data_IF_591845876009
#
_entry.id   IF_591845876009
#
_cell.length_a   1.000
_cell.length_b   1.000
_cell.length_c   1.000
_cell.angle_alpha   90.00
_cell.angle_beta   90.00
_cell.angle_gamma   90.00
#
_symmetry.space_group_name_H-M   'P 1'
#
loop_
_entity.id
_entity.type
_entity.pdbx_description
1 polymer ?
#
# COMPACT_ATOMS: atom_id res chain seq x y z
N UNK A 1 3.14 -2.94 27.10
CA UNK A 1 2.21 -1.74 26.88
C UNK A 1 1.54 -1.75 25.86
N UNK A 2 -0.22 -2.05 26.23
CA UNK A 2 -0.91 -1.73 25.02
C UNK A 2 -0.71 -0.28 24.80
N UNK A 3 -0.62 0.44 24.11
CA UNK A 3 -0.56 1.71 23.47
C UNK A 3 -2.20 1.64 23.11
N UNK A 4 -3.24 1.92 23.83
CA UNK A 4 -4.92 1.98 23.39
C UNK A 4 -4.52 3.25 22.53
N UNK A 5 -4.83 3.07 21.00
CA UNK A 5 -5.12 4.15 20.31
C UNK A 5 -6.58 5.28 20.63
N UNK A 6 -6.73 6.25 20.95
CA UNK A 6 -8.16 6.60 20.77
C UNK A 6 -8.98 6.43 19.65
N UNK A 7 -10.03 5.95 19.80
CA UNK A 7 -11.06 6.27 18.32
C UNK A 7 -11.12 7.58 17.92
N UNK A 8 -10.22 7.83 16.85
CA UNK A 8 -10.16 9.13 16.36
C UNK A 8 -11.66 9.07 15.67
N UNK A 9 -12.65 10.08 16.37
CA UNK A 9 -13.49 10.44 15.10
C UNK A 9 -13.04 11.13 13.87
N UNK A 10 -13.00 10.85 12.61
CA UNK A 10 -13.12 11.35 11.39
C UNK A 10 -13.66 12.79 11.41
N UNK A 11 -12.14 13.84 12.03
CA UNK A 11 -13.03 15.33 11.51
C UNK A 11 -12.65 15.06 9.56
N UNK A 12 -13.37 16.28 9.78
CA UNK A 12 -13.62 16.76 8.23
C UNK A 12 -11.94 17.17 7.57
N UNK A 13 -11.07 17.61 8.11
CA UNK A 13 -9.98 17.98 7.53
C UNK A 13 -9.48 16.63 7.28
N UNK A 14 -9.26 15.75 8.39
CA UNK A 14 -8.92 14.36 7.88
C UNK A 14 -9.21 13.49 6.64
N UNK A 15 -10.74 13.37 6.29
CA UNK A 15 -11.09 12.79 4.38
C UNK A 15 -10.13 13.85 3.70
N UNK A 16 -9.86 15.08 3.74
CA UNK A 16 -9.31 15.54 2.52
C UNK A 16 -7.94 15.27 2.49
N UNK A 17 -7.27 14.70 3.49
CA UNK A 17 -5.69 14.22 3.65
C UNK A 17 -5.75 12.81 3.09
N UNK A 18 -6.84 12.23 3.71
CA UNK A 18 -6.69 10.82 3.05
C UNK A 18 -7.03 10.37 1.86
N UNK A 19 -8.34 11.45 0.99
CA UNK A 19 -8.34 11.77 -0.39
C UNK A 19 -6.33 11.98 -1.77
N UNK A 20 -6.12 13.37 -0.74
CA UNK A 20 -4.50 12.95 -1.55
C UNK A 20 -3.90 11.79 -1.14
N UNK A 21 -3.57 11.85 -0.01
CA UNK A 21 -2.93 10.03 -0.22
C UNK A 21 -3.11 9.37 -1.01
N UNK A 22 -4.26 8.84 -0.98
CA UNK A 22 -5.09 8.21 -2.17
C UNK A 22 -4.46 8.63 -4.18
N UNK A 23 -4.97 9.88 -3.97
CA UNK A 23 -4.37 10.71 -4.93
C UNK A 23 -2.58 10.44 -5.53
N UNK A 24 -1.84 10.52 -4.44
CA UNK A 24 -0.59 10.23 -4.73
C UNK A 24 -0.14 8.92 -4.29
N UNK A 25 -0.94 7.89 -4.23
CA UNK A 25 -0.54 6.51 -3.89
C UNK A 25 -1.13 6.33 -5.67
N UNK A 26 -1.89 6.50 -6.34
CA UNK A 26 -2.44 6.70 -8.27
C UNK A 26 -1.26 7.44 -9.03
N UNK A 27 -1.12 8.54 -8.52
CA UNK A 27 0.22 9.50 -9.13
C UNK A 27 1.51 8.36 -8.89
N UNK A 28 1.58 8.05 -8.09
CA UNK A 28 3.03 7.35 -7.64
C UNK A 28 2.74 5.89 -8.80
N UNK A 29 1.93 5.74 -9.37
CA UNK A 29 1.67 4.58 -10.41
C UNK A 29 1.64 3.04 -9.95
N UNK A 30 0.72 3.12 -8.83
CA UNK A 30 0.17 2.29 -8.26
C UNK A 30 -0.94 1.80 -9.07
N UNK A 31 -1.16 0.28 -9.63
CA UNK A 31 -2.12 -0.61 -10.22
C UNK A 31 -3.26 -0.78 -9.03
N UNK A 32 -4.79 -0.13 -9.37
CA UNK A 32 -5.84 -0.44 -8.12
C UNK A 32 -7.00 -1.22 -8.38
N UNK A 33 -7.03 -2.04 -7.53
CA UNK A 33 -7.83 -3.21 -7.54
C UNK A 33 -9.56 -2.87 -6.64
N UNK A 34 -10.22 -2.51 -7.37
CA UNK A 34 -11.95 -2.53 -6.37
C UNK A 34 -12.75 -3.75 -6.38
N UNK A 35 -12.73 -4.18 -5.35
CA UNK A 35 -13.33 -5.44 -5.13
C UNK A 35 -14.48 -5.12 -4.40
N UNK A 36 -15.06 -6.09 -4.46
CA UNK A 36 -16.95 -6.19 -4.28
C UNK A 36 -18.14 -5.74 -5.13
N UNK A 37 -17.45 -4.20 -5.76
CA UNK A 37 -17.96 -3.35 -7.03
C UNK A 37 -17.35 -2.29 -7.36
N UNK A 38 -17.62 -1.11 -8.33
CA UNK A 38 -16.21 -0.29 -9.01
C UNK A 38 -16.88 0.61 -8.15
N UNK A 39 -18.48 0.83 -7.57
CA UNK A 39 -19.09 2.02 -7.11
C UNK A 39 -19.25 2.57 -5.87
N UNK A 40 -19.19 1.45 -5.42
CA UNK A 40 -18.99 1.41 -3.72
C UNK A 40 -17.98 -0.25 -3.50
N UNK A 41 -16.86 0.03 -3.46
CA UNK A 41 -16.14 -1.25 -3.60
C UNK A 41 -16.31 -2.02 -1.51
N UNK A 42 -15.90 -3.09 -1.03
CA UNK A 42 -15.79 -3.50 0.03
C UNK A 42 -14.50 -3.29 0.18
N UNK A 43 -13.42 -3.31 -0.80
CA UNK A 43 -12.14 -3.21 -0.34
C UNK A 43 -11.39 -2.88 -1.64
N UNK A 44 -10.18 -1.57 -1.18
CA UNK A 44 -9.69 -1.08 -2.21
C UNK A 44 -8.17 -2.10 -1.63
N UNK A 45 -7.52 -2.45 -2.98
CA UNK A 45 -6.24 -3.21 -3.23
C UNK A 45 -5.54 -2.14 -3.92
N UNK A 46 -4.53 -1.53 -3.69
CA UNK A 46 -3.51 -0.77 -4.62
C UNK A 46 -2.10 -1.66 -4.69
N UNK A 47 -1.22 -1.86 -5.58
CA UNK A 47 0.06 -2.25 -5.97
C UNK A 47 0.92 -1.75 -6.91
N UNK A 48 2.21 -1.97 -6.63
CA UNK A 48 3.48 -1.43 -7.11
C UNK A 48 4.29 -2.81 -7.06
N UNK A 49 4.54 -2.67 -8.74
CA UNK A 49 5.55 -3.70 -8.77
C UNK A 49 7.20 -3.19 -8.75
N UNK A 50 8.09 -3.74 -8.15
CA UNK A 50 9.48 -3.75 -8.21
C UNK A 50 10.04 -4.80 -9.21
N UNK A 51 10.98 -5.34 -9.18
CA UNK A 51 11.97 -6.29 -9.90
C UNK A 51 11.70 -7.23 -9.15
N UNK A 52 11.67 -7.53 -7.82
CA UNK A 52 12.27 -8.73 -7.47
C UNK A 52 11.04 -8.77 -5.92
N UNK A 53 10.10 -7.39 -5.69
CA UNK A 53 9.20 -7.11 -4.75
C UNK A 53 7.88 -6.40 -5.05
N UNK A 54 6.87 -6.49 -4.34
CA UNK A 54 5.54 -5.70 -4.66
C UNK A 54 5.29 -4.96 -3.39
N UNK A 55 4.67 -3.71 -3.71
CA UNK A 55 4.02 -3.07 -2.85
C UNK A 55 2.68 -2.89 -2.76
N UNK A 56 2.35 -3.30 -1.52
CA UNK A 56 1.07 -3.11 -1.82
C UNK A 56 0.07 -2.73 -0.56
N UNK A 57 -0.99 -2.15 -0.87
CA UNK A 57 -1.97 -1.96 0.18
C UNK A 57 -3.29 -2.79 -0.03
N UNK A 58 -3.84 -2.83 1.57
CA UNK A 58 -5.64 -3.52 1.02
C UNK A 58 -6.26 -2.51 2.19
N UNK A 59 -7.21 -1.84 2.10
CA UNK A 59 -8.58 -0.72 2.45
C UNK A 59 -9.61 -1.10 2.53
N UNK A 60 -10.03 -1.49 3.37
CA UNK A 60 -11.70 -2.16 4.10
C UNK A 60 -11.84 -0.93 4.57
N UNK A 61 -11.37 0.38 5.24
CA UNK A 61 -12.37 1.06 6.01
C UNK A 61 -11.33 2.11 5.63
N UNK A 62 -11.37 3.12 6.30
CA UNK A 62 -10.10 4.20 6.97
C UNK A 62 -9.67 3.95 8.47
N UNK A 63 -10.37 3.00 9.06
CA UNK A 63 -9.50 2.48 10.22
C UNK A 63 -8.76 1.21 10.03
N UNK A 64 -9.08 0.10 8.91
CA UNK A 64 -8.51 -0.97 8.70
C UNK A 64 -7.94 -0.69 7.36
N UNK A 65 -6.86 -0.55 7.61
CA UNK A 65 -6.11 -0.65 6.35
C UNK A 65 -4.51 -1.07 6.70
N UNK A 66 -4.19 -2.00 5.70
CA UNK A 66 -2.59 -2.69 5.50
C UNK A 66 -2.23 -2.32 4.91
N UNK A 67 -1.01 -2.09 4.97
CA UNK A 67 0.01 -1.42 3.68
C UNK A 67 1.21 -2.66 3.75
N UNK A 68 1.98 -3.08 2.72
CA UNK A 68 2.75 -4.14 3.07
C UNK A 68 4.05 -4.39 1.85
N UNK A 69 5.05 -5.05 2.14
CA UNK A 69 5.59 -5.61 0.92
C UNK A 69 6.25 -6.90 0.82
N UNK A 70 5.31 -7.76 -0.21
CA UNK A 70 6.30 -8.98 0.01
C UNK A 70 7.56 -8.79 -1.43
N UNK A 71 8.25 -10.14 -1.48
CA UNK A 71 9.16 -10.62 -2.28
C UNK A 71 8.10 -11.32 -3.36
N UNK A 72 8.43 -10.71 -4.85
CA UNK A 72 7.73 -11.55 -6.01
C UNK A 72 8.27 -12.40 -6.13
N UNK A 73 7.62 -13.46 -6.09
CA UNK A 73 7.70 -14.74 -6.76
C UNK A 73 6.80 -15.51 -7.97
N UNK A 74 7.03 -16.08 -8.55
CA UNK A 74 6.34 -16.79 -9.95
C UNK A 74 5.01 -16.44 -10.10
N UNK A 75 4.72 -17.33 -8.76
CA UNK A 75 3.16 -17.46 -8.11
C UNK A 75 2.57 -16.21 -7.17
N UNK A 76 3.38 -15.27 -7.20
CA UNK A 76 2.46 -14.37 -6.18
C UNK A 76 1.15 -13.37 -6.54
N UNK A 77 -0.09 -13.81 -5.63
CA UNK A 77 -0.58 -12.89 -5.76
C UNK A 77 -1.33 -12.01 -4.80
N UNK A 78 -1.61 -10.85 -4.85
CA UNK A 78 -2.07 -9.79 -3.73
C UNK A 78 -3.05 -10.53 -2.77
N UNK A 79 -3.94 -10.86 -3.16
CA UNK A 79 -4.86 -11.17 -2.59
C UNK A 79 -4.95 -12.70 -1.57
N UNK A 80 -3.67 -13.67 -1.86
CA UNK A 80 -3.31 -15.13 -0.98
C UNK A 80 -1.43 -14.50 -0.78
N UNK A 81 -0.61 -13.70 -0.67
CA UNK A 81 0.30 -13.48 -0.04
C UNK A 81 0.68 -14.04 1.33
N UNK A 82 1.35 -15.32 1.01
CA UNK A 82 1.74 -15.86 2.54
C UNK A 82 2.32 -15.29 3.61
N UNK A 83 3.48 -14.15 2.87
CA UNK A 83 4.50 -13.65 3.39
C UNK A 83 5.13 -12.32 3.20
N UNK A 84 5.77 -11.38 4.31
CA UNK A 84 5.55 -10.26 4.01
C UNK A 84 7.43 -10.29 4.30
N UNK A 85 7.82 -8.94 3.75
CA UNK A 85 9.01 -8.39 4.55
C UNK A 85 8.70 -7.17 5.36
N UNK A 86 7.64 -6.83 5.04
CA UNK A 86 7.12 -5.38 5.61
C UNK A 86 5.69 -5.26 5.99
N UNK A 87 4.94 -4.35 6.98
CA UNK A 87 3.71 -4.73 7.18
C UNK A 87 3.31 -3.28 8.09
N UNK A 88 2.75 -2.47 7.74
CA UNK A 88 1.62 -1.20 8.63
C UNK A 88 0.54 -1.67 8.98
N UNK A 89 -0.28 -2.01 10.01
CA UNK A 89 -1.65 -1.86 9.87
C UNK A 89 -2.12 -0.98 10.69
N UNK A 90 -3.25 -0.03 10.66
CA UNK A 90 -4.24 0.88 11.36
C UNK A 90 -5.05 1.96 10.41
N UNK A 91 -4.69 3.44 10.61
CA UNK A 91 -5.55 4.15 10.24
C UNK A 91 -5.23 4.53 8.67
N UNK A 92 -6.08 5.00 7.58
CA UNK A 92 -5.61 5.18 6.24
C UNK A 92 -4.78 6.23 6.35
N UNK A 93 -4.84 7.56 6.66
CA UNK A 93 -3.44 8.34 6.27
C UNK A 93 -2.78 8.15 7.16
N UNK A 94 -2.25 7.42 8.26
CA UNK A 94 -0.55 6.38 8.55
C UNK A 94 -0.27 5.72 7.94
N UNK A 95 -0.93 4.64 7.16
CA UNK A 95 -0.57 3.38 6.44
C UNK A 95 -0.42 3.53 4.52
N UNK A 96 -0.99 5.49 4.37
CA UNK A 96 -0.77 5.18 3.14
C UNK A 96 0.12 6.20 3.28
N UNK A 97 1.02 7.26 4.00
CA UNK A 97 1.72 7.82 4.56
C UNK A 97 2.96 6.65 4.43
N UNK A 98 3.53 5.78 4.98
CA UNK A 98 4.07 4.33 5.10
C UNK A 98 4.33 3.33 4.08
N UNK A 99 3.06 3.49 3.22
CA UNK A 99 3.65 2.67 1.71
C UNK A 99 4.25 3.72 0.92
N UNK A 100 4.07 5.16 1.08
CA UNK A 100 4.23 6.37 -0.15
C UNK A 100 5.66 6.26 0.18
N UNK A 101 6.17 6.36 1.63
CA UNK A 101 7.61 7.25 2.20
C UNK A 101 8.54 5.36 2.26
N UNK A 102 8.15 4.27 2.32
CA UNK A 102 8.57 3.14 2.18
C UNK A 102 9.88 3.14 1.00
N UNK A 103 11.03 2.70 1.68
CA UNK A 103 11.97 2.76 0.61
C UNK A 103 12.29 2.03 -0.27
N UNK A 104 13.07 2.19 -1.23
CA UNK A 104 13.24 1.39 -2.61
C UNK A 104 13.82 -0.44 -1.89
N UNK A 105 13.29 -1.47 -2.38
CA UNK A 105 13.71 -2.27 -1.97
C UNK A 105 15.37 -3.00 -2.18
N UNK A 106 16.16 -1.94 -3.09
CA UNK A 106 17.60 -1.81 -3.27
C UNK A 106 18.23 -0.76 -2.33
N UNK A 107 17.40 0.04 -1.53
CA UNK A 107 17.69 0.23 -0.75
C UNK A 107 18.81 -0.27 0.88
N UNK A 108 20.36 -0.09 1.50
CA UNK A 108 20.43 -0.82 2.34
C UNK A 108 19.67 -0.62 3.57
N UNK A 109 19.03 0.07 4.02
CA UNK A 109 17.65 0.34 4.88
C UNK A 109 16.36 -0.08 4.47
N UNK A 110 16.46 -0.79 3.38
CA UNK A 110 15.02 -1.53 3.28
C UNK A 110 14.86 -2.52 4.22
N UNK A 111 13.53 -3.14 4.61
CA UNK A 111 13.24 -4.17 5.44
C UNK A 111 13.54 -5.41 4.35
N UNK A 112 14.05 -6.59 4.43
CA UNK A 112 14.26 -7.68 3.44
C UNK A 112 13.76 -8.97 4.72
N UNK A 113 13.58 -8.71 6.23
CA UNK A 113 13.48 -10.00 6.87
C UNK A 113 12.01 -10.63 6.69
N UNK A 114 11.49 -11.87 6.24
CA UNK A 114 10.64 -12.53 5.91
C UNK A 114 9.60 -13.03 7.26
N UNK A 115 8.41 -12.98 7.18
CA UNK A 115 7.57 -13.49 8.28
C UNK A 115 6.13 -13.02 7.42
N UNK A 116 5.27 -13.91 8.52
CA UNK A 116 3.88 -13.88 7.78
C UNK A 116 3.12 -13.30 7.60
N UNK A 117 2.16 -13.23 6.49
CA UNK A 117 1.49 -11.63 6.27
C UNK A 117 0.42 -11.66 7.69
N UNK A 118 0.00 -10.81 7.95
CA UNK A 118 -0.89 -10.51 9.05
C UNK A 118 -2.62 -10.59 8.15
N UNK A 119 -3.20 -11.16 8.91
CA UNK A 119 -4.90 -11.67 8.49
C UNK A 119 -5.74 -10.46 8.40
N UNK A 120 -4.76 -9.21 8.31
CA UNK A 120 -5.91 -8.30 7.73
C UNK A 120 -5.49 -7.53 6.39
N UNK A 121 -4.64 -8.00 5.82
CA UNK A 121 -4.14 -7.98 4.04
C UNK A 121 -5.22 -9.30 3.41
N UNK A 122 -5.90 -9.71 4.25
CA UNK A 122 -6.50 -10.74 3.39
C UNK A 122 -8.18 -10.05 3.03
N UNK A 123 -8.52 -10.52 1.43
CA UNK A 123 -10.02 -9.83 1.20
C UNK A 123 -10.72 -10.79 1.21
N UNK A 124 -12.19 -10.56 1.77
CA UNK A 124 -13.11 -11.17 1.51
C UNK A 124 -13.02 -12.72 -0.29
N UNK A 125 -13.20 -13.58 -0.12
CA UNK A 125 -13.30 -14.41 -1.37
C UNK A 125 -14.40 -14.15 -2.44
N UNK A 126 -15.47 -13.64 -1.75
CA UNK A 126 -16.96 -13.59 -1.90
C UNK A 126 -16.58 -11.80 -2.74
N UNK A 127 -16.19 -11.36 -2.13
CA UNK A 127 -15.63 -9.53 -3.17
C UNK A 127 -14.94 -9.81 -3.91
N UNK A 128 -13.92 -10.85 -4.38
CA UNK A 128 -13.28 -11.47 -5.58
C UNK A 128 -13.72 -11.57 -6.47
N UNK A 129 -14.91 -12.49 -6.82
CA UNK A 129 -15.72 -12.31 -7.53
C UNK A 129 -15.96 -11.40 -8.93
N UNK A 130 -15.99 -9.84 -7.74
CA UNK A 130 -16.34 -8.77 -8.44
C UNK A 130 -15.04 -7.72 -8.56
N UNK A 131 -13.97 -8.01 -9.22
CA UNK A 131 -13.05 -7.48 -9.35
C UNK A 131 -12.69 -6.45 -10.37
N UNK A 132 -12.91 -5.14 -10.47
CA UNK A 132 -12.29 -4.01 -11.35
C UNK A 132 -11.10 -3.54 -11.26
N UNK A 133 -10.30 -3.43 -12.75
CA UNK A 133 -8.49 -3.40 -12.22
C UNK A 133 -8.40 -1.93 -13.16
N UNK A 134 -7.79 -1.05 -12.37
CA UNK A 134 -7.12 0.29 -12.90
C UNK A 134 -6.10 0.06 -13.06
N UNK A 135 -5.33 -0.12 -14.40
CA UNK A 135 -3.64 0.01 -14.38
C UNK A 135 -3.34 1.53 -14.33
N UNK A 136 -2.03 1.71 -14.08
CA UNK A 136 -1.40 3.37 -13.79
C UNK A 136 -1.49 3.66 -15.13
N UNK A 137 -1.28 4.70 -15.75
CA UNK A 137 -0.89 5.36 -17.01
C UNK A 137 0.61 5.15 -17.05
N UNK A 138 0.67 4.81 -18.41
CA UNK A 138 2.53 4.28 -19.00
C UNK A 138 3.03 5.49 -18.30
N UNK A 139 3.18 6.47 -18.39
CA UNK A 139 4.43 7.54 -17.53
C UNK A 139 4.69 7.77 -16.53
N UNK A 140 2.97 6.91 -15.21
CA UNK A 140 3.02 6.95 -14.21
C UNK A 140 4.02 5.75 -13.38
N UNK A 141 4.25 4.33 -14.22
CA UNK A 141 4.79 3.38 -13.48
C UNK A 141 6.14 3.68 -12.82
N UNK A 142 7.16 4.44 -13.56
CA UNK A 142 8.73 4.86 -12.82
C UNK A 142 8.92 5.98 -12.10
N UNK A 143 7.28 6.05 -11.66
CA UNK A 143 7.84 8.11 -11.05
C UNK A 143 7.85 7.37 -9.46
N UNK A 144 7.03 6.44 -8.89
CA UNK A 144 8.08 6.14 -7.51
C UNK A 144 9.17 5.84 -6.99
N UNK A 145 9.44 4.65 -7.99
CA UNK A 145 10.76 4.81 -8.35
C UNK A 145 11.91 6.24 -8.35
N UNK A 146 11.50 7.06 -9.42
CA UNK A 146 12.28 8.25 -9.46
C UNK A 146 12.30 9.40 -8.59
N UNK A 147 10.96 9.36 -8.17
CA UNK A 147 10.82 9.87 -6.84
C UNK A 147 11.79 9.74 -5.37
N UNK A 148 11.72 8.70 -4.94
CA UNK A 148 12.50 7.66 -4.01
C UNK A 148 13.63 7.02 -3.89
N UNK A 149 14.27 7.36 -5.23
CA UNK A 149 15.86 7.51 -5.63
C UNK A 149 16.08 9.15 -5.05
N UNK A 150 15.61 10.17 -5.96
CA UNK A 150 15.81 11.48 -5.75
C UNK A 150 15.87 12.03 -4.15
N UNK A 151 14.90 11.41 -3.34
CA UNK A 151 14.95 12.00 -2.09
C UNK A 151 15.83 10.82 -1.07
N UNK A 152 16.30 9.83 -1.45
CA UNK A 152 17.69 9.07 -0.90
C UNK A 152 18.80 9.54 -1.22
N UNK A 153 18.93 10.21 -2.45
CA UNK A 153 20.58 10.31 -2.78
C UNK A 153 20.89 11.78 -2.44
N UNK A 154 19.33 13.10 -2.39
CA UNK A 154 19.44 14.51 -1.65
C UNK A 154 19.90 14.64 -0.32
N UNK A 155 19.96 13.37 0.09
CA UNK A 155 20.55 13.45 1.60
C UNK A 155 21.70 13.51 2.01
N UNK A 156 22.88 14.17 0.87
CA UNK A 156 24.34 13.43 1.21
C UNK A 156 24.95 14.97 1.35
N UNK A 157 24.67 16.27 1.45
CA UNK A 157 25.13 17.38 1.71
C UNK A 157 24.95 18.21 3.01
N UNK A 158 25.59 17.59 4.58
CA UNK A 158 25.50 17.92 5.30
C UNK A 158 26.88 17.36 5.82
#
# INVERSE_FOLDING_TARGET
MTMSQPCEELLPGDLGEIDDLLRAVVADGFTVYLCGGSDSPEAIVATYAWENHVDYVVIKDAHDVTAARSRQVRDWDVFTAESVVWSYHGHARWALRAILDLLPPDHPQAPDDEYPAPASLQVDESYLRKVSVRSPRPGLVARRAMRLRTATYGCRIG
#
